data_IF_922080528703
#
_entry.id   IF_922080528703
#
_cell.length_a   1.000
_cell.length_b   1.000
_cell.length_c   1.000
_cell.angle_alpha   90.00
_cell.angle_beta   90.00
_cell.angle_gamma   90.00
#
_symmetry.space_group_name_H-M   'P 1'
#
loop_
_entity.id
_entity.type
_entity.pdbx_description
1 polymer ?
#
# COMPACT_ATOMS: atom_id res chain seq x y z
N UNK A 1 -9.35 -5.53 -35.95
CA UNK A 1 -9.06 -4.82 -35.03
C UNK A 1 -8.95 -4.62 -33.74
N UNK A 2 -7.97 -4.83 -32.90
CA UNK A 2 -7.96 -5.06 -31.52
C UNK A 2 -8.96 -3.97 -30.75
N UNK A 3 -9.54 -4.27 -30.12
CA UNK A 3 -10.80 -3.07 -29.52
C UNK A 3 -9.44 -2.95 -28.23
N UNK A 4 -9.65 -1.69 -27.69
CA UNK A 4 -9.39 -0.31 -26.82
C UNK A 4 -10.02 -1.50 -25.44
N UNK A 5 -10.06 -2.29 -24.66
CA UNK A 5 -9.96 -2.10 -23.37
C UNK A 5 -9.88 -1.28 -22.46
N UNK A 6 -10.64 -1.03 -21.26
CA UNK A 6 -10.25 -0.14 -20.07
C UNK A 6 -10.70 -1.19 -18.64
N UNK A 7 -9.95 -1.07 -17.69
CA UNK A 7 -9.67 -1.59 -16.92
C UNK A 7 -9.45 -0.56 -15.54
N UNK A 8 -10.32 -0.59 -14.42
CA UNK A 8 -10.33 -0.15 -13.17
C UNK A 8 -10.02 -1.57 -12.01
N UNK A 9 -9.57 -1.04 -11.21
CA UNK A 9 -9.56 -1.78 -9.76
C UNK A 9 -9.40 -0.48 -8.83
N UNK A 10 -10.41 -1.60 -7.80
CA UNK A 10 -10.05 -0.42 -6.70
C UNK A 10 -9.67 -1.96 -5.33
N UNK A 11 -8.83 -1.46 -4.48
CA UNK A 11 -8.56 -2.23 -3.05
C UNK A 11 -8.37 -1.30 -1.76
N UNK A 12 -9.22 -2.31 -0.68
CA UNK A 12 -9.21 -1.66 0.54
C UNK A 12 -9.09 -2.77 1.37
N UNK A 13 -7.61 -2.09 2.07
CA UNK A 13 -7.42 -3.02 3.63
C UNK A 13 -7.38 -2.51 4.71
N UNK A 14 -7.56 -2.98 6.31
CA UNK A 14 -7.59 -2.90 7.55
C UNK A 14 -6.90 -3.57 8.33
N UNK A 15 -5.78 -3.24 8.42
CA UNK A 15 -5.26 -4.31 9.58
C UNK A 15 -5.26 -3.15 10.81
N UNK A 16 -6.19 -4.37 11.99
CA UNK A 16 -5.94 -3.87 13.18
C UNK A 16 -5.06 -4.09 14.06
N UNK A 17 -4.98 -3.12 15.00
CA UNK A 17 -3.92 -3.02 15.67
C UNK A 17 -3.01 -4.29 16.57
N UNK A 18 -3.80 -5.12 16.99
CA UNK A 18 -3.52 -6.60 17.62
C UNK A 18 -3.58 -7.70 16.72
N UNK A 19 -3.61 -7.54 15.20
CA UNK A 19 -3.38 -8.44 14.33
C UNK A 19 -2.16 -9.25 14.63
N UNK A 20 -1.01 -8.91 14.65
CA UNK A 20 0.37 -9.16 14.84
C UNK A 20 0.65 -9.46 16.34
N UNK A 21 -0.27 -9.22 17.26
CA UNK A 21 0.07 -9.49 19.03
C UNK A 21 0.50 -11.14 18.98
N UNK A 22 1.51 -10.91 20.15
CA UNK A 22 2.11 -12.13 20.92
C UNK A 22 1.65 -12.97 21.71
N UNK A 23 0.21 -12.80 22.28
CA UNK A 23 -0.32 -13.22 23.43
C UNK A 23 -0.30 -14.78 23.43
N UNK A 24 0.25 -15.30 22.21
CA UNK A 24 -0.54 -16.98 22.62
C UNK A 24 1.05 -17.42 21.89
N UNK A 25 2.31 -16.52 21.66
CA UNK A 25 3.48 -16.61 21.55
C UNK A 25 3.59 -17.12 20.03
N UNK A 26 2.64 -17.02 19.41
CA UNK A 26 2.56 -17.32 18.04
C UNK A 26 3.82 -16.49 17.10
N UNK A 27 5.14 -16.53 16.59
CA UNK A 27 5.92 -15.68 15.62
C UNK A 27 4.53 -15.46 14.57
N UNK A 28 4.60 -14.25 14.20
CA UNK A 28 4.00 -13.89 12.95
C UNK A 28 5.25 -12.77 12.13
N UNK A 29 6.37 -12.60 12.60
CA UNK A 29 7.50 -11.63 12.44
C UNK A 29 8.21 -12.73 11.85
N UNK A 30 8.60 -12.54 10.74
CA UNK A 30 9.90 -13.19 9.96
C UNK A 30 10.87 -12.30 9.35
N UNK A 31 12.20 -11.94 10.25
CA UNK A 31 13.19 -11.20 9.47
C UNK A 31 12.75 -9.56 9.76
N UNK A 32 12.18 -9.47 11.52
CA UNK A 32 11.36 -8.10 11.21
C UNK A 32 10.04 -7.74 10.89
N UNK A 33 9.68 -8.60 9.74
CA UNK A 33 8.41 -8.45 8.43
C UNK A 33 7.22 -9.10 9.32
N UNK A 34 6.11 -8.79 9.35
CA UNK A 34 5.14 -9.70 9.13
C UNK A 34 4.69 -10.48 8.41
N UNK A 35 4.54 -11.53 8.81
CA UNK A 35 3.75 -12.65 7.96
C UNK A 35 2.04 -12.66 7.58
N UNK A 36 2.47 -12.33 6.33
CA UNK A 36 0.49 -11.76 6.03
C UNK A 36 0.94 -10.14 5.05
N UNK A 37 0.66 -9.24 5.49
CA UNK A 37 0.22 -8.35 5.33
C UNK A 37 1.61 -7.45 5.53
N UNK A 38 2.87 -7.24 4.81
CA UNK A 38 3.90 -6.85 4.87
C UNK A 38 4.27 -5.54 5.11
N UNK A 39 3.28 -4.54 5.24
CA UNK A 39 3.00 -3.39 6.18
C UNK A 39 2.84 -3.10 7.05
N UNK A 40 2.50 -4.48 7.71
CA UNK A 40 2.26 -4.44 9.03
C UNK A 40 0.95 -4.21 9.41
N UNK A 41 0.53 -3.77 11.01
CA UNK A 41 -0.55 -3.87 11.82
C UNK A 41 -1.09 -2.05 12.30
N UNK A 42 -1.97 -2.27 12.38
CA UNK A 42 -2.64 -0.78 12.89
C UNK A 42 -2.56 0.09 11.79
N UNK A 43 -2.91 -0.30 10.42
CA UNK A 43 -3.28 -0.15 8.98
C UNK A 43 -4.16 0.24 7.99
N UNK A 44 -4.72 1.59 7.39
CA UNK A 44 -5.36 1.31 6.49
C UNK A 44 -4.92 2.02 5.74
N UNK A 45 -5.14 1.12 4.22
CA UNK A 45 -4.89 1.67 2.91
C UNK A 45 -5.74 0.80 1.86
N UNK A 46 -5.88 2.10 1.25
CA UNK A 46 -6.69 1.98 0.04
C UNK A 46 -5.70 2.59 -1.43
N UNK A 47 -6.45 1.21 -2.59
CA UNK A 47 -5.94 2.06 -3.95
C UNK A 47 -7.03 1.42 -4.84
N UNK A 48 -6.65 3.02 -5.82
CA UNK A 48 -7.54 2.91 -7.18
C UNK A 48 -6.71 3.04 -7.84
N UNK A 49 -7.00 2.66 -9.01
CA UNK A 49 -6.44 2.73 -10.78
C UNK A 49 -7.39 2.04 -11.84
N UNK A 50 -6.96 3.33 -12.58
CA UNK A 50 -7.22 3.10 -13.87
C UNK A 50 -6.72 3.38 -15.08
N UNK A 51 -6.62 2.17 -15.68
CA UNK A 51 -5.85 1.89 -17.16
C UNK A 51 -6.55 1.46 -18.56
N UNK A 52 -6.03 1.90 -19.56
CA UNK A 52 -6.91 1.80 -20.96
C UNK A 52 -5.52 1.21 -21.76
N UNK A 53 -5.67 0.41 -22.75
CA UNK A 53 -4.97 -0.52 -23.27
C UNK A 53 -5.01 0.53 -24.62
N UNK A 54 -3.84 0.78 -25.48
CA UNK A 54 -3.87 0.87 -26.53
C UNK A 54 -3.23 0.21 -27.35
N UNK A 55 -3.63 -0.75 -28.08
CA UNK A 55 -3.31 -1.86 -28.75
C UNK A 55 -3.09 -3.21 -28.19
N UNK A 56 -1.96 -3.24 -28.37
CA UNK A 56 -1.09 -4.86 -28.14
C UNK A 56 -0.05 -4.30 -27.17
N UNK A 57 0.78 -3.53 -27.44
CA UNK A 57 2.05 -3.29 -26.94
C UNK A 57 1.90 -1.61 -25.56
N UNK A 58 0.88 -1.14 -25.57
CA UNK A 58 1.03 -0.07 -24.96
C UNK A 58 -0.32 0.15 -23.65
N UNK A 59 -0.48 0.68 -22.45
CA UNK A 59 -1.09 0.95 -21.63
C UNK A 59 -0.89 1.69 -20.94
N UNK A 60 -2.00 2.50 -20.70
CA UNK A 60 -1.68 3.88 -19.87
C UNK A 60 -2.82 3.95 -18.86
N UNK A 61 -2.47 4.58 -17.54
CA UNK A 61 -3.21 5.05 -17.01
C UNK A 61 -3.24 5.69 -15.73
N UNK A 62 -4.01 6.04 -14.81
CA UNK A 62 -3.61 7.04 -13.33
C UNK A 62 -4.17 6.02 -11.91
N UNK A 63 -3.67 6.26 -10.72
CA UNK A 63 -4.20 5.64 -9.65
C UNK A 63 -3.95 6.52 -8.85
N UNK A 64 -3.97 6.54 -7.44
CA UNK A 64 -4.29 6.57 -6.24
C UNK A 64 -4.25 5.71 -4.68
N UNK A 65 -3.09 6.23 -4.01
CA UNK A 65 -3.01 5.15 -3.05
C UNK A 65 -3.58 5.86 -1.95
N UNK A 66 -3.61 5.79 -0.71
CA UNK A 66 -3.90 6.11 0.43
C UNK A 66 -4.17 5.73 1.48
N UNK A 67 -2.79 5.94 2.53
CA UNK A 67 -2.84 5.23 3.61
C UNK A 67 -2.91 5.79 5.25
N UNK A 68 -3.12 5.29 5.84
CA UNK A 68 -3.28 5.56 7.73
C UNK A 68 -2.60 4.75 7.88
N UNK A 69 -1.23 5.43 8.83
CA UNK A 69 -0.45 4.64 9.99
C UNK A 69 -1.35 4.93 10.89
N UNK A 70 -1.47 4.12 12.25
CA UNK A 70 -1.91 4.45 13.30
C UNK A 70 -0.73 4.06 14.37
N UNK A 71 -0.20 4.05 15.40
CA UNK A 71 0.86 4.50 16.15
C UNK A 71 1.19 2.46 16.98
N UNK A 72 0.21 1.68 16.12
CA UNK A 72 0.01 0.30 16.76
C UNK A 72 1.94 -0.25 16.13
N UNK A 73 2.43 -0.77 17.14
CA UNK A 73 3.42 -1.48 16.64
C UNK A 73 3.42 -3.60 16.66
N UNK A 74 3.99 -4.17 15.79
CA UNK A 74 4.25 -5.39 15.57
C UNK A 74 4.48 -6.06 16.87
N UNK A 75 3.97 -6.75 17.61
CA UNK A 75 4.22 -7.40 18.74
C UNK A 75 3.42 -6.62 19.83
N UNK A 76 2.66 -5.41 19.45
CA UNK A 76 2.25 -5.00 20.98
C UNK A 76 1.38 -6.05 21.69
N UNK A 77 0.92 -5.94 22.51
CA UNK A 77 0.94 -7.03 23.81
C UNK A 77 -0.97 -6.51 23.91
N UNK A 78 -1.35 -8.01 23.55
CA UNK A 78 -2.94 -7.61 23.78
C UNK A 78 -3.24 -8.64 25.11
N UNK A 79 -4.44 -7.85 25.69
CA UNK A 79 -4.85 -8.48 27.14
C UNK A 79 -6.24 -8.98 27.14
N UNK A 80 -6.47 -10.20 26.60
CA UNK A 80 -8.17 -10.66 26.61
C UNK A 80 -8.89 -10.31 27.78
N UNK A 81 -8.55 -9.85 28.91
CA UNK A 81 -8.90 -9.97 30.14
C UNK A 81 -9.30 -8.24 30.58
N UNK A 82 -8.54 -7.69 29.27
CA UNK A 82 -9.20 -6.00 29.79
C UNK A 82 -9.78 -5.67 28.21
N UNK A 83 -10.87 -5.47 29.18
CA UNK A 83 -11.67 -4.68 28.45
C UNK A 83 -12.00 -3.71 27.28
N UNK A 84 -11.00 -2.86 27.90
CA UNK A 84 -10.19 -1.99 26.63
C UNK A 84 -9.33 -2.25 25.84
N UNK A 85 -8.78 -3.33 25.85
CA UNK A 85 -8.05 -3.82 24.66
C UNK A 85 -8.79 -4.74 23.72
N UNK A 86 -10.01 -5.41 24.45
CA UNK A 86 -10.84 -5.58 23.10
C UNK A 86 -11.08 -5.10 22.23
N UNK A 87 -11.22 -3.75 22.11
CA UNK A 87 -12.43 -2.76 21.49
C UNK A 87 -11.31 -1.87 21.08
N UNK A 88 -9.80 -1.76 21.34
CA UNK A 88 -8.96 -0.42 21.11
C UNK A 88 -8.33 -0.84 19.98
N UNK A 89 -8.61 -2.33 19.30
CA UNK A 89 -7.73 -2.72 18.22
C UNK A 89 -8.10 -2.13 16.92
N UNK A 90 -9.79 -2.26 16.76
CA UNK A 90 -10.64 -2.19 15.69
C UNK A 90 -10.53 -0.89 15.21
N UNK A 91 -10.20 0.09 15.72
CA UNK A 91 -9.96 1.75 15.21
C UNK A 91 -8.40 1.67 15.47
N UNK A 92 -8.02 2.70 14.18
CA UNK A 92 -6.28 3.31 14.51
C UNK A 92 -6.10 3.99 15.18
N UNK A 93 -5.25 3.37 16.09
CA UNK A 93 -4.76 3.96 17.11
C UNK A 93 -3.66 5.08 16.88
N UNK A 94 -4.32 6.40 17.49
CA UNK A 94 -3.14 7.73 17.36
C UNK A 94 -2.78 7.53 15.85
N UNK A 95 -3.77 8.43 14.76
CA UNK A 95 -2.86 8.47 13.02
C UNK A 95 -1.93 9.66 13.57
N UNK A 96 -0.64 8.70 13.17
CA UNK A 96 0.54 9.09 13.31
C UNK A 96 1.24 9.65 11.47
N UNK A 97 0.29 9.05 10.46
CA UNK A 97 0.83 9.25 8.96
C UNK A 97 -0.24 9.33 8.13
N UNK A 98 -0.44 9.99 7.60
CA UNK A 98 -1.86 9.98 6.30
C UNK A 98 -0.82 10.23 5.02
N UNK A 99 -1.22 9.26 4.22
CA UNK A 99 -0.04 9.49 2.68
C UNK A 99 -1.16 9.30 1.43
N UNK A 100 -0.97 10.55 0.75
CA UNK A 100 -1.94 9.98 -0.45
C UNK A 100 -1.14 10.62 -1.45
N UNK A 101 -0.94 9.18 -2.66
CA UNK A 101 -0.35 9.26 -3.94
C UNK A 101 -1.28 8.87 -4.82
N UNK A 102 -1.37 10.25 -5.64
CA UNK A 102 -2.14 9.90 -7.05
C UNK A 102 -1.04 10.03 -7.79
N UNK A 103 -0.85 9.12 -8.60
CA UNK A 103 0.21 8.62 -9.48
C UNK A 103 0.15 8.28 -11.26
N UNK A 104 0.90 8.56 -12.37
CA UNK A 104 0.80 7.71 -13.51
C UNK A 104 0.95 6.37 -13.67
N UNK A 105 0.88 5.85 -14.84
CA UNK A 105 1.08 4.32 -14.99
C UNK A 105 1.08 4.08 -16.28
N UNK A 106 2.41 3.50 -16.64
CA UNK A 106 2.65 3.10 -17.95
C UNK A 106 3.07 1.08 -17.96
N UNK A 107 2.53 0.40 -19.01
CA UNK A 107 2.76 -0.73 -19.43
C UNK A 107 3.25 -0.64 -20.70
N UNK A 108 4.29 -0.70 -21.17
CA UNK A 108 4.93 -0.97 -22.71
C UNK A 108 5.56 -2.57 -22.67
N UNK A 109 4.72 -3.14 -23.64
CA UNK A 109 5.57 -4.51 -24.28
C UNK A 109 6.23 -4.13 -25.45
N UNK A 110 7.22 -4.63 -25.84
CA UNK A 110 8.09 -4.40 -27.36
C UNK A 110 8.14 -6.03 -27.25
N UNK A 111 7.61 -6.51 -28.37
CA UNK A 111 7.29 -8.11 -29.24
C UNK A 111 6.76 -9.05 -28.56
N UNK A 112 6.72 -9.08 -27.35
CA UNK A 112 6.42 -10.09 -25.99
C UNK A 112 7.48 -10.94 -25.75
N UNK A 113 8.35 -10.31 -25.67
CA UNK A 113 10.04 -10.77 -24.80
C UNK A 113 10.12 -9.27 -23.99
N UNK A 114 9.97 -8.20 -23.89
CA UNK A 114 10.41 -7.38 -23.01
C UNK A 114 8.94 -6.69 -22.26
N UNK A 115 8.63 -6.44 -21.41
CA UNK A 115 7.67 -5.80 -20.47
C UNK A 115 8.04 -4.82 -19.72
N UNK A 116 8.08 -3.68 -19.98
CA UNK A 116 8.53 -2.34 -18.90
C UNK A 116 7.22 -1.69 -18.21
N UNK A 117 7.45 -1.83 -16.93
CA UNK A 117 6.08 -0.66 -16.24
C UNK A 117 6.57 0.05 -15.49
N UNK A 118 6.16 1.44 -15.59
CA UNK A 118 6.33 2.17 -14.56
C UNK A 118 4.68 2.95 -13.53
N UNK A 119 5.52 3.49 -12.65
CA UNK A 119 4.44 4.59 -11.76
C UNK A 119 5.17 5.62 -11.60
N UNK A 120 5.00 6.83 -11.39
CA UNK A 120 5.45 7.88 -10.73
C UNK A 120 4.35 9.17 -10.12
N UNK A 121 4.36 9.52 -9.50
CA UNK A 121 3.76 10.35 -9.01
C UNK A 121 4.61 11.22 -7.51
N UNK A 122 3.48 12.18 -7.17
CA UNK A 122 3.57 13.32 -6.06
C UNK A 122 2.98 12.86 -4.75
N UNK A 123 3.49 12.43 -3.48
CA UNK A 123 3.09 11.59 -2.49
C UNK A 123 3.16 12.42 -1.49
N UNK A 124 1.94 13.14 -1.20
CA UNK A 124 1.31 14.47 0.40
C UNK A 124 1.32 13.09 1.18
N UNK A 125 2.74 13.69 2.22
CA UNK A 125 2.96 13.09 3.22
C UNK A 125 2.21 14.07 5.28
N UNK A 126 1.26 13.50 5.78
CA UNK A 126 0.98 14.41 6.78
C UNK A 126 1.33 13.52 8.26
N UNK A 127 2.35 14.27 8.91
CA UNK A 127 3.38 13.06 10.08
C UNK A 127 3.66 14.10 11.15
N UNK A 128 3.10 13.68 12.64
CA UNK A 128 3.09 14.80 13.38
C UNK A 128 4.99 14.59 13.62
N UNK A 129 5.89 14.05 13.27
CA UNK A 129 7.25 13.91 13.80
C UNK A 129 7.84 14.34 12.41
N UNK A 130 7.35 15.03 11.36
CA UNK A 130 7.80 15.25 9.87
C UNK A 130 8.55 16.83 10.38
N UNK A 131 9.83 16.80 9.80
CA UNK A 131 10.43 17.97 9.49
C UNK A 131 9.60 19.03 8.62
N UNK A 132 9.30 20.34 9.19
CA UNK A 132 8.46 21.38 8.89
C UNK A 132 8.63 21.37 7.28
N UNK A 133 8.13 21.83 6.48
CA UNK A 133 8.00 22.16 4.76
C UNK A 133 8.29 20.84 3.72
N UNK A 134 8.60 19.84 4.24
CA UNK A 134 8.21 18.14 3.47
C UNK A 134 7.28 17.73 3.56
N UNK A 135 6.12 17.77 3.45
CA UNK A 135 4.62 17.67 3.26
C UNK A 135 4.38 17.14 1.76
N UNK A 136 5.30 16.71 0.83
CA UNK A 136 5.34 16.59 -0.47
C UNK A 136 6.47 15.49 -1.16
N UNK A 137 6.77 14.26 -1.07
CA UNK A 137 7.58 13.96 -2.35
C UNK A 137 7.38 13.32 -3.35
N UNK A 138 8.43 13.45 -4.23
CA UNK A 138 8.40 12.23 -5.02
C UNK A 138 8.63 11.12 -5.79
N UNK A 139 7.53 10.58 -5.83
CA UNK A 139 7.82 8.84 -5.86
C UNK A 139 7.73 7.94 -6.99
N UNK A 140 8.51 7.36 -7.28
CA UNK A 140 8.14 6.24 -8.92
C UNK A 140 8.83 5.08 -8.73
N UNK A 141 8.65 4.10 -9.24
CA UNK A 141 9.08 2.13 -9.37
C UNK A 141 9.12 2.39 -11.41
N UNK A 142 9.91 1.71 -11.72
CA UNK A 142 10.24 1.20 -12.30
C UNK A 142 10.45 -0.62 -12.57
N UNK A 143 9.69 -1.08 -13.44
CA UNK A 143 10.00 -2.60 -13.15
C UNK A 143 9.68 -3.20 -14.69
N UNK A 144 10.76 -4.20 -14.80
CA UNK A 144 11.23 -4.84 -16.06
C UNK A 144 11.10 -6.30 -16.32
N UNK A 145 10.66 -7.07 -17.20
CA UNK A 145 10.43 -8.62 -17.19
C UNK A 145 10.85 -8.87 -18.47
N UNK A 146 11.75 -9.45 -18.85
CA UNK A 146 12.22 -10.20 -20.08
C UNK A 146 11.17 -11.83 -20.00
N UNK A 147 11.34 -12.15 -20.97
CA UNK A 147 10.99 -13.49 -21.11
C UNK A 147 11.52 -13.80 -22.58
N UNK A 148 11.90 -15.21 -22.80
CA UNK A 148 13.14 -15.64 -23.79
C UNK A 148 12.35 -17.12 -23.91
#
# INVERSE_FOLDING_TARGET
>A
MAGSAAEARAEFVKVYRYTYAVFYGADHINDGTALGYGPGNDREHATFWLERDFGTDARFGAGVEWTRQGEGRIGDFWDPADSQSQNAGASLSGVVEKTVFPHARAELRWRDVLTLRARVGAALVDNPGHVPGEDTSLRGSVETRVQW
#
